data_IF_066132891829
#
_entry.id   IF_066132891829
#
_cell.length_a   1.000
_cell.length_b   1.000
_cell.length_c   1.000
_cell.angle_alpha   90.00
_cell.angle_beta   90.00
_cell.angle_gamma   90.00
#
_symmetry.space_group_name_H-M   'P 1'
#
loop_
_entity.id
_entity.type
_entity.pdbx_description
1 polymer ?
#
# COMPACT_ATOMS: atom_id res chain seq x y z
N UNK A 1 -80.08 28.86 32.11
CA UNK A 1 -79.62 28.08 30.92
C UNK A 1 -78.06 27.40 31.46
N UNK A 2 -78.65 26.43 31.55
CA UNK A 2 -77.69 25.30 32.66
C UNK A 2 -76.60 24.96 31.31
N UNK A 3 -75.80 24.58 31.64
CA UNK A 3 -74.71 23.73 31.11
C UNK A 3 -73.90 22.86 31.85
N UNK A 4 -74.31 21.78 32.32
CA UNK A 4 -73.54 20.65 33.05
C UNK A 4 -73.13 19.51 31.77
N UNK A 5 -72.04 19.22 31.92
CA UNK A 5 -71.27 18.22 31.08
C UNK A 5 -70.16 17.78 31.41
N UNK A 6 -70.99 16.25 31.76
CA UNK A 6 -70.14 15.40 32.62
C UNK A 6 -68.86 14.91 32.24
N UNK A 7 -67.86 15.01 33.25
CA UNK A 7 -66.27 14.31 32.88
C UNK A 7 -66.57 12.61 33.18
N UNK A 8 -66.21 11.76 32.21
CA UNK A 8 -66.05 10.42 32.18
C UNK A 8 -64.80 10.49 31.97
N UNK A 9 -63.99 10.07 33.65
CA UNK A 9 -62.77 9.50 33.60
C UNK A 9 -62.67 8.18 33.33
N UNK A 10 -61.34 7.89 32.12
CA UNK A 10 -60.80 7.25 31.29
C UNK A 10 -59.54 6.66 32.11
N UNK A 11 -60.45 6.23 32.89
CA UNK A 11 -58.96 5.23 33.50
C UNK A 11 -58.27 4.16 32.52
N UNK A 12 -57.05 5.08 31.63
CA UNK A 12 -56.34 4.13 31.46
C UNK A 12 -54.96 3.12 32.25
N UNK A 13 -55.84 1.68 32.47
CA UNK A 13 -54.47 0.86 33.46
C UNK A 13 -53.87 0.72 32.28
N UNK A 14 -52.03 1.16 32.13
CA UNK A 14 -51.08 0.59 31.75
C UNK A 14 -50.74 -0.52 32.82
N UNK A 15 -51.17 -2.23 31.47
CA UNK A 15 -50.94 -3.27 32.29
C UNK A 15 -49.18 -3.14 31.87
N UNK A 16 -48.35 -2.91 32.79
CA UNK A 16 -46.82 -3.06 32.82
C UNK A 16 -46.59 -4.95 32.39
N UNK A 17 -46.52 -5.35 30.57
CA UNK A 17 -46.08 -6.54 30.41
C UNK A 17 -44.90 -7.00 30.85
N UNK A 18 -45.03 -8.00 31.53
CA UNK A 18 -43.49 -8.15 32.48
C UNK A 18 -42.68 -9.34 31.64
N UNK A 19 -42.72 -8.99 30.44
CA UNK A 19 -42.30 -10.11 29.41
C UNK A 19 -41.20 -9.22 28.69
N UNK A 20 -40.93 -7.75 28.89
CA UNK A 20 -39.53 -6.50 28.46
C UNK A 20 -38.66 -7.46 29.08
N UNK A 21 -38.14 -7.94 30.05
CA UNK A 21 -36.96 -7.64 30.49
C UNK A 21 -35.77 -8.57 29.98
N UNK A 22 -36.27 -9.39 29.00
CA UNK A 22 -35.37 -10.70 28.68
C UNK A 22 -34.49 -9.98 27.02
N UNK A 23 -34.18 -9.14 26.83
CA UNK A 23 -33.55 -8.40 25.66
C UNK A 23 -32.62 -7.62 25.28
N UNK A 24 -31.57 -7.57 27.10
CA UNK A 24 -30.30 -7.49 27.27
C UNK A 24 -29.69 -8.97 27.13
N UNK A 25 -29.48 -9.65 25.63
CA UNK A 25 -28.33 -10.43 25.11
C UNK A 25 -27.31 -9.41 25.62
N UNK A 26 -26.56 -9.90 26.70
CA UNK A 26 -24.64 -9.23 26.93
C UNK A 26 -24.73 -10.37 25.92
N UNK A 27 -23.93 -10.38 24.67
CA UNK A 27 -22.96 -10.99 23.77
C UNK A 27 -21.90 -11.33 24.63
N UNK A 28 -21.76 -12.26 24.98
CA UNK A 28 -20.66 -12.97 25.85
C UNK A 28 -19.75 -12.53 25.50
N UNK A 29 -18.52 -11.78 26.18
CA UNK A 29 -17.14 -10.73 25.74
C UNK A 29 -16.55 -11.90 24.46
N UNK A 30 -16.60 -10.73 23.84
CA UNK A 30 -15.75 -11.55 22.29
C UNK A 30 -14.61 -11.70 22.94
N UNK A 31 -13.83 -13.26 22.81
CA UNK A 31 -12.51 -13.85 23.26
C UNK A 31 -11.51 -12.49 22.58
N UNK A 32 -10.53 -12.05 23.70
CA UNK A 32 -9.57 -11.42 22.99
C UNK A 32 -8.80 -11.78 22.12
N UNK A 33 -8.38 -11.06 20.76
CA UNK A 33 -7.85 -11.78 19.62
C UNK A 33 -6.88 -12.55 20.41
N UNK A 34 -6.15 -13.77 19.64
CA UNK A 34 -5.01 -14.50 20.65
C UNK A 34 -3.60 -13.54 19.84
N UNK A 35 -2.69 -13.49 20.77
CA UNK A 35 -1.33 -12.87 20.35
C UNK A 35 -0.70 -13.23 19.38
N UNK A 36 -0.56 -12.05 18.69
CA UNK A 36 0.42 -11.75 17.70
C UNK A 36 1.30 -12.92 17.69
N UNK A 37 1.79 -13.90 16.74
CA UNK A 37 2.69 -14.73 17.10
C UNK A 37 4.22 -13.97 16.47
N UNK A 38 5.38 -14.54 17.28
CA UNK A 38 6.85 -13.95 17.47
C UNK A 38 6.98 -13.47 15.97
N UNK A 39 6.94 -13.79 15.17
CA UNK A 39 7.79 -13.33 13.94
C UNK A 39 6.67 -12.14 13.24
N UNK A 40 5.54 -11.82 13.76
CA UNK A 40 5.10 -10.42 13.38
C UNK A 40 5.03 -9.44 14.06
N UNK A 41 6.13 -9.88 15.17
CA UNK A 41 6.62 -8.32 16.08
C UNK A 41 7.98 -7.60 15.15
N UNK A 42 7.08 -6.31 15.31
CA UNK A 42 7.94 -5.32 14.85
C UNK A 42 8.63 -4.69 15.94
N UNK A 43 10.28 -4.12 15.78
CA UNK A 43 10.94 -3.06 16.71
C UNK A 43 9.98 -1.59 16.56
N UNK A 44 9.87 -1.56 17.81
CA UNK A 44 9.07 0.43 17.95
C UNK A 44 9.88 1.49 17.37
N UNK A 45 9.27 2.14 17.23
CA UNK A 45 9.95 3.07 16.31
C UNK A 45 10.59 4.62 17.56
N UNK A 46 11.67 4.24 17.43
CA UNK A 46 12.75 4.82 18.25
C UNK A 46 14.04 5.16 17.79
N UNK A 47 14.58 6.08 17.95
CA UNK A 47 16.28 6.88 17.67
C UNK A 47 16.17 8.54 17.08
N UNK A 48 17.26 9.00 16.93
CA UNK A 48 17.51 10.49 16.35
C UNK A 48 16.88 10.03 15.17
N UNK A 49 17.06 9.15 13.93
CA UNK A 49 16.79 9.51 12.51
C UNK A 49 15.48 9.51 12.44
N UNK A 50 14.65 8.50 13.59
CA UNK A 50 13.50 8.34 13.03
C UNK A 50 12.65 9.82 13.40
N UNK A 51 12.84 10.39 14.34
CA UNK A 51 12.47 11.73 15.20
C UNK A 51 12.95 12.70 14.27
N UNK A 52 13.94 12.91 13.76
CA UNK A 52 14.45 13.88 11.99
C UNK A 52 13.60 14.13 11.02
N UNK A 53 13.75 12.57 10.60
CA UNK A 53 13.04 11.75 9.44
C UNK A 53 11.88 13.05 9.95
N UNK A 54 10.99 12.54 10.76
CA UNK A 54 9.20 12.92 11.17
C UNK A 54 9.36 14.35 10.85
N UNK A 55 10.28 14.98 11.75
CA UNK A 55 10.06 16.12 11.47
C UNK A 55 10.34 17.27 10.70
N UNK A 56 11.13 16.83 9.58
CA UNK A 56 11.66 17.18 8.52
C UNK A 56 10.38 16.79 7.41
N UNK A 57 9.88 15.93 7.06
CA UNK A 57 8.37 15.71 6.48
C UNK A 57 7.41 16.84 7.05
N UNK A 58 7.34 17.05 8.56
CA UNK A 58 5.87 17.66 8.37
C UNK A 58 6.31 19.26 8.14
N UNK A 59 7.72 19.76 8.79
CA UNK A 59 8.76 21.40 8.19
C UNK A 59 8.18 21.55 6.33
N UNK A 60 8.22 20.86 5.59
CA UNK A 60 7.59 20.19 4.06
C UNK A 60 6.52 20.08 3.75
N UNK A 61 5.52 19.59 4.64
CA UNK A 61 4.57 19.42 4.60
C UNK A 61 4.33 17.88 3.49
N UNK A 62 4.94 16.56 3.98
CA UNK A 62 5.10 15.46 2.79
C UNK A 62 4.51 14.81 3.83
N UNK A 63 4.14 13.73 2.48
CA UNK A 63 3.29 12.35 3.31
C UNK A 63 4.14 11.07 3.14
N UNK A 64 4.50 10.09 4.37
CA UNK A 64 5.01 9.22 3.97
C UNK A 64 4.13 8.20 4.27
N UNK A 65 4.08 7.14 3.13
CA UNK A 65 3.19 5.79 3.57
C UNK A 65 3.42 5.01 4.74
N UNK A 66 4.64 5.63 4.88
CA UNK A 66 5.25 4.81 6.24
C UNK A 66 4.20 4.90 7.85
N UNK A 67 3.73 6.45 8.04
CA UNK A 67 2.68 6.75 8.82
C UNK A 67 1.28 6.16 8.02
N UNK A 68 1.07 6.44 7.13
CA UNK A 68 -0.56 6.47 6.04
C UNK A 68 -0.45 5.21 6.81
N UNK A 69 0.02 3.63 6.27
CA UNK A 69 -0.14 2.72 6.40
C UNK A 69 -0.11 1.63 7.72
N UNK A 70 0.87 3.16 8.66
CA UNK A 70 0.42 2.42 9.78
C UNK A 70 2.03 0.85 9.30
N UNK A 71 3.06 0.96 8.94
CA UNK A 71 3.83 0.11 8.04
C UNK A 71 4.85 -0.58 9.85
N UNK A 72 4.66 -1.15 9.81
CA UNK A 72 5.59 -2.09 10.73
C UNK A 72 7.16 -2.21 11.19
N UNK A 73 7.23 -1.67 9.76
CA UNK A 73 9.12 -1.74 9.37
C UNK A 73 9.43 -0.05 9.86
N UNK A 74 8.47 0.81 9.88
CA UNK A 74 8.73 2.41 10.02
C UNK A 74 9.87 2.43 11.12
N UNK A 75 10.34 1.88 12.06
CA UNK A 75 11.68 2.00 12.96
C UNK A 75 12.82 1.80 12.60
N UNK A 76 12.72 0.46 12.01
CA UNK A 76 13.79 0.40 10.59
C UNK A 76 14.36 0.97 9.54
N UNK A 77 13.34 0.83 9.16
CA UNK A 77 13.53 1.59 7.75
C UNK A 77 14.11 3.18 7.89
N UNK A 78 13.61 3.96 8.93
CA UNK A 78 13.54 5.28 9.72
C UNK A 78 15.07 5.26 10.05
N UNK A 79 15.69 4.31 10.70
CA UNK A 79 16.44 3.84 11.49
C UNK A 79 17.81 3.90 10.26
N UNK A 80 17.79 3.04 8.96
CA UNK A 80 18.58 3.24 8.23
C UNK A 80 17.83 4.25 6.63
N UNK A 81 17.55 5.61 7.42
CA UNK A 81 17.73 6.25 6.31
C UNK A 81 16.81 5.83 5.42
N UNK A 82 15.95 5.39 5.27
CA UNK A 82 15.24 4.84 4.52
C UNK A 82 12.99 5.12 4.38
N UNK A 83 12.97 6.06 3.26
CA UNK A 83 11.21 6.50 3.70
C UNK A 83 10.83 6.23 2.37
N UNK A 84 9.46 5.90 2.32
CA UNK A 84 8.63 5.65 1.81
C UNK A 84 7.79 6.99 1.35
N UNK A 85 8.12 8.42 0.12
CA UNK A 85 7.30 9.32 0.45
C UNK A 85 5.91 9.08 -0.48
N UNK A 86 4.92 9.63 -0.19
CA UNK A 86 3.68 9.43 -0.88
C UNK A 86 3.01 10.58 -1.16
N UNK A 87 2.96 10.82 -2.81
CA UNK A 87 2.89 12.22 -3.20
C UNK A 87 1.20 12.29 -3.80
N UNK A 88 1.40 13.61 -4.42
CA UNK A 88 -0.21 13.85 -4.98
C UNK A 88 -1.79 13.49 -3.76
N UNK A 89 -1.25 14.47 -3.08
CA UNK A 89 -1.83 14.79 -1.42
C UNK A 89 -2.15 12.93 -0.57
N UNK A 90 -3.06 13.30 0.00
CA UNK A 90 -3.73 12.52 1.48
C UNK A 90 -4.95 11.57 1.01
N UNK A 91 -5.52 11.88 0.05
CA UNK A 91 -6.74 11.57 -0.46
C UNK A 91 -7.00 10.63 -1.87
N UNK A 92 -7.28 9.35 -1.76
CA UNK A 92 -7.18 8.72 -3.13
C UNK A 92 -8.34 8.27 -3.43
N UNK A 93 -8.54 8.30 -4.74
CA UNK A 93 -9.76 8.22 -5.71
C UNK A 93 -10.29 6.82 -5.40
N UNK A 94 -9.66 5.78 -5.38
CA UNK A 94 -9.72 4.49 -5.19
C UNK A 94 -10.41 3.91 -3.38
N UNK A 95 -10.90 2.71 -3.92
CA UNK A 95 -11.24 1.91 -2.70
C UNK A 95 -10.96 0.42 -2.66
N UNK A 96 -9.47 0.49 -2.14
CA UNK A 96 -9.06 -0.62 -1.90
C UNK A 96 -9.72 -1.36 -0.86
N UNK A 97 -9.66 -2.93 -0.26
CA UNK A 97 -10.04 -2.97 0.76
C UNK A 97 -9.13 -2.93 2.11
N UNK A 98 -7.80 -3.05 1.74
CA UNK A 98 -6.42 -3.21 2.43
C UNK A 98 -5.74 -2.32 2.60
N UNK A 99 -6.11 -1.18 2.23
CA UNK A 99 -5.85 0.22 2.12
C UNK A 99 -6.44 1.18 3.47
N UNK A 100 -5.18 1.34 4.13
CA UNK A 100 -5.29 2.28 5.05
C UNK A 100 -5.86 4.10 5.08
N UNK A 101 -5.06 4.41 3.38
CA UNK A 101 -4.93 5.38 3.22
C UNK A 101 -6.50 6.14 2.93
N UNK A 102 -7.12 7.11 3.18
CA UNK A 102 -8.33 7.99 3.08
C UNK A 102 -8.29 8.17 1.74
N UNK A 103 -10.04 8.00 1.89
CA UNK A 103 -10.53 8.19 0.22
C UNK A 103 -11.69 9.03 0.45
N UNK A 104 -11.37 9.28 -1.12
CA UNK A 104 -12.33 11.27 -1.44
C UNK A 104 -11.55 11.74 -2.91
N UNK A 105 -12.46 12.84 -3.06
CA UNK A 105 -11.97 13.58 -3.82
C UNK A 105 -10.44 14.34 -3.69
N UNK A 106 -9.57 14.12 -4.43
CA UNK A 106 -8.59 14.43 -3.89
C UNK A 106 -8.13 16.09 -4.09
N UNK A 107 -7.20 17.22 -3.33
CA UNK A 107 -6.89 18.87 -3.99
C UNK A 107 -6.16 18.65 -5.01
N UNK A 108 -6.19 20.00 -5.97
CA UNK A 108 -5.45 20.14 -6.80
C UNK A 108 -4.25 19.33 -6.85
N UNK A 109 -3.63 19.29 -7.85
CA UNK A 109 -2.26 18.73 -7.95
C UNK A 109 -1.52 19.96 -7.88
N UNK A 110 -0.14 19.87 -6.67
CA UNK A 110 0.63 20.63 -6.45
C UNK A 110 1.77 20.19 -6.94
N UNK A 111 2.00 21.26 -8.28
CA UNK A 111 3.39 20.58 -8.80
C UNK A 111 4.95 21.12 -8.23
N UNK A 112 4.93 21.85 -7.01
CA UNK A 112 5.86 22.11 -5.82
C UNK A 112 6.11 21.15 -5.21
N UNK A 113 5.65 19.86 -4.86
CA UNK A 113 5.84 18.97 -4.08
C UNK A 113 6.82 18.12 -4.70
N UNK A 114 6.82 17.78 -5.61
CA UNK A 114 8.42 17.16 -6.33
C UNK A 114 9.29 17.93 -5.77
N UNK A 115 9.52 18.88 -5.81
CA UNK A 115 10.76 19.64 -5.30
C UNK A 115 10.98 19.88 -3.93
N UNK A 116 10.20 19.89 -3.16
CA UNK A 116 10.26 19.49 -1.20
C UNK A 116 10.71 18.13 -0.87
N UNK A 117 9.72 17.14 -2.04
CA UNK A 117 10.31 15.71 -1.86
C UNK A 117 12.00 15.15 -1.87
N UNK A 118 12.25 16.70 -3.27
CA UNK A 118 13.79 16.07 -3.65
C UNK A 118 14.68 16.66 -2.46
N UNK A 119 14.36 18.08 -1.60
CA UNK A 119 14.95 18.77 -0.52
C UNK A 119 15.02 17.74 0.52
N UNK A 120 13.82 17.39 0.90
CA UNK A 120 13.57 16.16 2.06
C UNK A 120 14.88 14.92 1.72
N UNK A 121 14.73 14.21 0.70
CA UNK A 121 16.07 13.66 0.10
C UNK A 121 17.60 13.56 0.19
N UNK A 122 17.62 14.89 0.19
CA UNK A 122 18.89 15.59 0.11
C UNK A 122 19.00 15.56 1.49
N UNK A 123 18.60 16.55 2.38
CA UNK A 123 18.32 16.55 3.85
C UNK A 123 18.81 15.77 4.37
N UNK A 124 18.40 14.67 4.39
CA UNK A 124 18.04 12.96 4.79
C UNK A 124 19.82 12.12 4.51
N UNK A 125 20.54 13.00 3.32
CA UNK A 125 21.20 12.40 2.57
C UNK A 125 21.02 10.54 2.60
N UNK A 126 19.98 10.17 1.58
CA UNK A 126 19.37 8.99 0.96
C UNK A 126 20.03 8.95 0.36
N UNK A 127 20.48 7.62 0.14
CA UNK A 127 21.11 6.36 -0.65
C UNK A 127 19.96 5.95 -2.05
N UNK A 128 19.11 6.21 -1.53
CA UNK A 128 17.90 5.46 -2.17
C UNK A 128 16.40 6.39 -1.71
N UNK A 129 15.83 6.56 -2.47
CA UNK A 129 14.31 6.73 -2.40
C UNK A 129 13.19 6.09 -3.21
N UNK A 130 12.47 5.74 -2.33
CA UNK A 130 11.00 4.96 -3.03
C UNK A 130 10.08 5.99 -2.83
N UNK A 131 9.27 6.53 -4.07
CA UNK A 131 8.28 6.99 -4.14
C UNK A 131 7.34 6.69 -4.76
N UNK A 132 6.13 7.14 -4.23
CA UNK A 132 4.58 6.68 -4.33
C UNK A 132 3.71 7.77 -4.57
N UNK A 133 2.37 6.95 -4.71
CA UNK A 133 0.87 8.40 -4.98
C UNK A 133 0.13 7.54 -4.16
N UNK A 134 -1.04 8.50 -3.68
CA UNK A 134 -2.43 7.91 -4.10
C UNK A 134 -2.67 8.08 -5.58
N UNK A 135 -4.04 6.79 -5.39
CA UNK A 135 -4.50 6.88 -6.69
C UNK A 135 -5.03 8.92 -7.78
N UNK A 136 -5.19 8.83 -8.77
CA UNK A 136 -5.52 10.03 -9.35
C UNK A 136 -6.20 9.75 -10.72
N UNK A 137 -7.11 8.73 -10.35
CA UNK A 137 -8.16 8.71 -11.21
C UNK A 137 -8.71 9.88 -12.32
N UNK A 138 -8.66 11.08 -11.63
CA UNK A 138 -9.57 12.22 -11.74
C UNK A 138 -8.26 12.82 -13.07
N UNK A 139 -7.33 12.66 -12.79
CA UNK A 139 -6.10 13.14 -13.66
C UNK A 139 -4.61 12.18 -13.60
N UNK A 140 -4.61 11.52 -14.76
CA UNK A 140 -3.94 10.34 -15.11
C UNK A 140 -2.36 10.53 -15.40
N UNK A 141 -2.44 12.14 -16.12
CA UNK A 141 -1.53 12.74 -16.86
C UNK A 141 -0.50 13.48 -15.81
N UNK A 142 -1.55 14.28 -15.22
CA UNK A 142 -1.35 15.02 -13.97
C UNK A 142 -0.09 14.67 -13.00
N UNK A 143 -1.09 13.08 -12.77
CA UNK A 143 -0.27 12.03 -11.49
C UNK A 143 0.96 11.63 -12.08
N UNK A 144 0.98 10.71 -13.27
CA UNK A 144 2.09 10.53 -13.88
C UNK A 144 3.18 11.74 -13.94
N UNK A 145 3.30 12.71 -14.63
CA UNK A 145 4.02 14.04 -14.65
C UNK A 145 4.76 14.39 -13.23
N UNK A 146 4.07 14.13 -11.91
CA UNK A 146 4.36 14.13 -10.95
C UNK A 146 5.70 13.42 -10.31
N UNK A 147 5.16 12.08 -10.97
CA UNK A 147 6.46 10.96 -10.81
C UNK A 147 7.42 11.27 -11.63
N UNK A 148 7.20 11.48 -12.96
CA UNK A 148 8.57 12.58 -14.03
C UNK A 148 9.23 13.43 -13.32
N UNK A 149 8.46 14.33 -12.73
CA UNK A 149 9.48 15.67 -12.10
C UNK A 149 10.14 15.31 -10.23
N UNK A 150 9.75 14.63 -9.98
CA UNK A 150 10.21 14.32 -8.92
C UNK A 150 11.41 13.38 -8.61
N UNK A 151 11.57 12.50 -9.93
CA UNK A 151 12.83 11.80 -10.37
C UNK A 151 13.42 12.92 -11.13
N UNK A 152 13.47 13.95 -11.64
CA UNK A 152 14.11 15.12 -12.03
C UNK A 152 14.67 15.68 -10.90
N UNK A 153 14.11 16.20 -9.77
CA UNK A 153 14.15 16.89 -8.86
C UNK A 153 15.57 15.99 -7.76
N UNK A 154 14.55 14.74 -7.17
CA UNK A 154 15.81 14.28 -6.86
C UNK A 154 17.28 13.94 -7.60
N UNK A 155 17.68 13.38 -8.82
CA UNK A 155 18.80 13.71 -9.45
C UNK A 155 19.74 14.90 -9.65
N UNK A 156 18.81 15.75 -9.22
CA UNK A 156 19.33 17.44 -9.26
C UNK A 156 19.83 17.95 -8.19
N UNK A 157 19.25 17.06 -6.70
CA UNK A 157 19.42 18.18 -5.39
C UNK A 157 19.76 17.05 -4.89
N UNK A 158 20.00 15.80 -5.00
CA UNK A 158 20.78 14.69 -4.65
C UNK A 158 21.17 13.47 -5.43
N UNK A 159 22.51 13.74 -6.31
CA UNK A 159 23.12 13.63 -7.42
C UNK A 159 23.70 12.20 -6.93
N UNK A 160 23.01 10.90 -7.37
CA UNK A 160 23.74 9.76 -6.85
C UNK A 160 22.74 8.81 -6.27
N UNK A 161 21.83 9.19 -5.83
CA UNK A 161 20.24 8.62 -5.09
C UNK A 161 19.25 8.13 -5.91
N UNK A 162 19.64 6.62 -6.23
CA UNK A 162 18.56 5.43 -6.24
C UNK A 162 17.23 5.98 -6.40
N UNK A 163 16.32 6.21 -7.57
CA UNK A 163 14.63 6.76 -7.11
C UNK A 163 13.80 4.81 -7.45
N UNK A 164 13.17 4.52 -6.89
CA UNK A 164 12.19 3.79 -7.17
C UNK A 164 10.58 4.23 -7.01
N UNK A 165 10.04 4.02 -8.22
CA UNK A 165 8.37 4.39 -8.14
C UNK A 165 7.72 3.29 -8.19
N UNK A 166 6.63 3.65 -7.17
CA UNK A 166 5.21 2.31 -7.16
C UNK A 166 4.35 3.04 -7.52
N UNK A 167 3.63 3.09 -8.89
CA UNK A 167 2.71 3.84 -9.68
C UNK A 167 1.45 3.04 -9.53
N UNK A 168 0.51 3.89 -9.72
CA UNK A 168 -1.02 3.36 -9.90
C UNK A 168 -0.56 2.44 -11.32
N UNK A 169 -2.06 1.89 -11.38
CA UNK A 169 -2.09 1.26 -12.81
C UNK A 169 -2.62 2.02 -14.29
N UNK A 170 -2.65 4.09 -13.83
CA UNK A 170 -3.25 4.75 -14.56
C UNK A 170 -4.24 4.20 -15.53
N UNK A 171 -5.38 3.66 -15.25
CA UNK A 171 -5.99 3.08 -16.01
C UNK A 171 -5.21 2.11 -17.37
N UNK A 172 -4.62 2.13 -17.50
CA UNK A 172 -3.62 1.71 -18.62
C UNK A 172 -3.40 2.43 -19.55
N UNK A 173 -3.19 4.00 -19.80
CA UNK A 173 -3.07 5.21 -20.37
C UNK A 173 -1.88 5.12 -20.65
N UNK A 174 -1.30 4.48 -21.84
CA UNK A 174 0.13 4.54 -22.39
C UNK A 174 0.99 5.77 -22.47
N UNK A 175 0.45 6.85 -22.45
CA UNK A 175 1.15 8.45 -22.44
C UNK A 175 1.19 8.25 -20.77
N UNK A 176 0.61 8.28 -20.11
CA UNK A 176 0.91 8.17 -18.51
C UNK A 176 2.13 7.32 -18.27
N UNK A 177 1.83 5.89 -18.69
CA UNK A 177 2.93 5.15 -18.30
C UNK A 177 4.50 5.26 -18.84
N UNK A 178 4.60 6.03 -20.26
CA UNK A 178 5.83 6.56 -20.99
C UNK A 178 6.29 7.45 -20.44
N UNK A 179 6.06 8.66 -19.60
CA UNK A 179 6.14 10.22 -19.11
C UNK A 179 6.39 9.81 -18.09
N UNK A 180 6.39 8.24 -17.41
CA UNK A 180 7.23 7.69 -15.82
C UNK A 180 8.32 6.95 -16.23
N UNK A 181 8.27 6.06 -17.62
CA UNK A 181 9.65 5.02 -18.10
C UNK A 181 10.68 6.28 -18.51
N UNK A 182 9.99 7.32 -19.19
CA UNK A 182 10.80 7.60 -20.44
C UNK A 182 11.95 9.15 -18.54
N UNK A 183 11.28 9.18 -17.75
CA UNK A 183 12.02 9.85 -16.60
C UNK A 183 13.16 8.75 -16.08
N UNK A 184 13.25 7.57 -16.46
CA UNK A 184 14.53 6.58 -16.13
C UNK A 184 13.87 6.40 -14.78
N UNK A 185 13.28 6.14 -13.92
CA UNK A 185 13.49 5.26 -12.75
C UNK A 185 14.52 4.27 -12.29
N UNK A 186 15.59 3.94 -11.85
CA UNK A 186 16.05 2.60 -11.37
C UNK A 186 15.46 1.65 -11.57
N UNK A 187 14.15 1.66 -10.38
CA UNK A 187 13.19 0.53 -10.13
C UNK A 187 11.73 1.33 -10.43
N UNK A 188 11.16 0.28 -11.70
CA UNK A 188 9.44 0.79 -12.02
C UNK A 188 8.72 -0.19 -11.37
N UNK A 189 7.62 0.01 -9.70
CA UNK A 189 7.43 -1.38 -9.39
C UNK A 189 5.82 -0.23 -9.31
N UNK A 190 5.26 -1.74 -9.71
CA UNK A 190 3.62 -1.87 -10.03
C UNK A 190 2.98 -2.72 -9.22
N UNK A 191 2.93 -3.11 -7.63
CA UNK A 191 1.84 -4.22 -6.96
C UNK A 191 0.52 -4.65 -7.68
N UNK A 192 0.78 -6.02 -8.06
CA UNK A 192 -0.71 -6.72 -8.30
C UNK A 192 -1.41 -6.78 -7.00
N UNK A 193 -1.33 -6.42 -5.53
CA UNK A 193 -1.26 -7.10 -4.42
C UNK A 193 -2.28 -8.36 -4.08
N UNK A 194 -3.02 -8.84 -5.34
CA UNK A 194 -3.66 -9.92 -5.11
C UNK A 194 -3.85 -10.65 -5.81
N UNK A 195 -4.78 -11.96 -5.73
CA UNK A 195 -4.70 -13.21 -7.28
C UNK A 195 -6.05 -12.63 -8.30
N UNK A 196 -6.09 -12.85 -8.78
CA UNK A 196 -7.23 -12.23 -9.67
C UNK A 196 -8.46 -12.50 -9.07
N UNK A 197 -9.09 -13.45 -8.85
CA UNK A 197 -10.33 -14.11 -7.92
C UNK A 197 -10.58 -13.01 -6.76
N UNK A 198 -9.57 -12.76 -5.97
CA UNK A 198 -9.58 -11.55 -5.08
C UNK A 198 -10.01 -9.99 -5.10
N UNK A 199 -9.50 -9.71 -7.00
CA UNK A 199 -9.61 -8.42 -7.55
C UNK A 199 -10.59 -7.55 -6.66
N UNK A 200 -11.79 -8.29 -7.28
CA UNK A 200 -12.93 -7.39 -6.51
C UNK A 200 -12.87 -6.61 -5.57
N UNK A 201 -13.04 -7.36 -4.35
CA UNK A 201 -12.75 -7.17 -2.74
C UNK A 201 -12.36 -6.77 -2.56
N UNK A 202 -10.46 -6.77 -2.77
CA UNK A 202 -9.27 -6.70 -2.76
C UNK A 202 -9.02 -5.10 -2.72
N UNK A 203 -8.64 -4.90 -4.46
CA UNK A 203 -7.95 -4.20 -5.07
C UNK A 203 -9.82 -3.27 -5.98
N UNK A 204 -10.42 -2.95 -5.48
CA UNK A 204 -11.86 -2.24 -6.30
C UNK A 204 -11.42 -1.23 -6.31
N UNK A 205 -11.47 -1.38 -8.34
CA UNK A 205 -11.54 -0.06 -9.21
C UNK A 205 -10.32 -0.82 -10.18
N UNK A 206 -9.25 -1.57 -9.89
CA UNK A 206 -7.81 -1.86 -10.25
C UNK A 206 -8.43 -3.59 -11.05
N UNK A 207 -7.87 -3.75 -12.26
CA UNK A 207 -8.21 -5.14 -13.10
C UNK A 207 -6.62 -5.93 -12.82
N UNK A 208 -6.38 -7.18 -13.03
CA UNK A 208 -5.86 -7.70 -12.78
C UNK A 208 -5.07 -7.99 -13.95
N UNK A 209 -5.50 -8.20 -15.14
CA UNK A 209 -4.68 -7.80 -16.86
C UNK A 209 -3.83 -6.29 -16.66
N UNK A 210 -4.64 -5.58 -16.31
CA UNK A 210 -3.74 -4.08 -16.50
C UNK A 210 -2.90 -3.84 -15.35
N UNK A 211 -2.64 -4.31 -14.61
CA UNK A 211 -1.58 -4.35 -13.60
C UNK A 211 -0.32 -5.37 -14.87
N UNK A 212 -0.75 -6.41 -15.56
CA UNK A 212 0.56 -6.77 -15.85
C UNK A 212 0.85 -6.44 -17.42
N UNK A 213 -0.49 -5.94 -18.16
CA UNK A 213 -0.32 -4.65 -19.29
C UNK A 213 0.67 -3.68 -19.28
N UNK A 214 0.46 -2.95 -17.40
CA UNK A 214 1.45 -1.70 -17.70
C UNK A 214 3.04 -2.49 -17.11
N UNK A 215 3.38 -3.99 -16.83
CA UNK A 215 4.59 -4.29 -16.60
C UNK A 215 5.29 -4.22 -17.87
N UNK A 216 4.34 -5.34 -18.56
CA UNK A 216 4.96 -5.57 -19.74
C UNK A 216 5.25 -3.90 -20.75
N UNK A 217 4.39 -3.10 -21.14
CA UNK A 217 4.81 -2.04 -21.71
C UNK A 217 5.95 -1.46 -21.19
N UNK A 218 5.60 -0.83 -19.91
CA UNK A 218 7.24 -0.79 -19.52
C UNK A 218 8.55 -1.26 -19.53
N UNK A 219 8.62 -2.57 -20.02
CA UNK A 219 9.38 -3.88 -20.35
C UNK A 219 9.58 -3.13 -21.75
N UNK A 220 8.58 -3.25 -22.53
CA UNK A 220 8.97 -2.83 -24.13
C UNK A 220 9.73 -1.37 -24.30
N UNK A 221 9.35 -0.53 -23.71
CA UNK A 221 9.31 0.92 -24.05
C UNK A 221 10.87 1.17 -23.02
N UNK A 222 11.50 0.38 -21.78
CA UNK A 222 12.91 -0.06 -21.68
C UNK A 222 13.26 -1.20 -21.40
N UNK A 223 13.83 -2.13 -22.01
CA UNK A 223 13.72 -3.38 -22.09
C UNK A 223 15.12 -3.56 -20.93
N UNK A 224 15.52 -2.96 -20.26
CA UNK A 224 17.07 -3.06 -19.79
C UNK A 224 16.69 -2.35 -18.18
N UNK A 225 15.65 -1.32 -18.06
CA UNK A 225 14.71 -1.56 -16.89
C UNK A 225 14.43 -2.48 -16.17
N UNK A 226 14.60 -1.82 -14.76
CA UNK A 226 14.22 -2.91 -13.64
C UNK A 226 12.79 -2.80 -13.36
N UNK A 227 11.41 -3.53 -13.37
CA UNK A 227 10.59 -4.07 -13.08
C UNK A 227 10.16 -4.51 -11.73
N UNK A 228 9.53 -4.31 -11.15
CA UNK A 228 8.91 -4.89 -9.73
C UNK A 228 7.44 -4.93 -9.49
N UNK A 229 7.00 -6.05 -8.84
CA UNK A 229 5.26 -6.01 -8.40
C UNK A 229 5.34 -6.75 -6.63
N UNK A 230 4.50 -6.96 -6.34
CA UNK A 230 4.37 -7.21 -5.26
C UNK A 230 3.11 -8.09 -4.64
N UNK A 231 3.28 -8.62 -4.17
CA UNK A 231 1.74 -9.50 -3.86
C UNK A 231 1.91 -9.29 -2.21
N UNK A 232 0.42 -9.25 -1.72
CA UNK A 232 0.15 -9.48 0.15
C UNK A 232 -0.68 -11.14 -0.31
N UNK A 233 -0.61 -11.90 0.95
CA UNK A 233 -0.69 -13.38 1.54
C UNK A 233 -1.84 -13.21 2.51
N UNK A 234 -2.39 -14.10 2.73
CA UNK A 234 -3.85 -14.08 3.70
C UNK A 234 -4.71 -12.96 3.76
N UNK A 235 -5.44 -13.03 2.64
CA UNK A 235 -6.54 -12.46 2.24
C UNK A 235 -7.31 -13.41 2.02
N UNK A 236 -6.84 -14.70 1.30
CA UNK A 236 -8.15 -16.13 1.41
C UNK A 236 -7.66 -16.79 -0.08
N UNK A 237 -6.45 -16.45 -0.66
CA UNK A 237 -6.08 -16.78 -2.10
C UNK A 237 -5.68 -18.49 -1.49
N UNK A 238 -5.19 -19.05 -2.17
CA UNK A 238 -4.55 -20.54 -2.73
C UNK A 238 -3.42 -20.72 -2.67
N UNK A 239 -2.39 -21.42 -3.08
CA UNK A 239 -1.21 -21.15 -2.99
C UNK A 239 -1.06 -21.40 -4.75
N UNK A 240 -2.15 -22.47 -5.12
CA UNK A 240 -2.11 -22.34 -6.61
C UNK A 240 -2.25 -20.90 -7.51
N UNK A 241 -2.89 -20.32 -7.02
CA UNK A 241 -3.09 -19.31 -7.48
C UNK A 241 -1.75 -17.84 -6.89
N UNK A 242 -1.72 -18.30 -6.32
CA UNK A 242 -0.45 -17.77 -5.92
C UNK A 242 0.72 -17.73 -7.20
N UNK A 243 1.32 -19.19 -7.23
CA UNK A 243 1.92 -19.69 -8.69
C UNK A 243 1.41 -19.26 -9.77
N UNK A 244 0.28 -18.86 -10.00
CA UNK A 244 -0.39 -18.79 -11.57
C UNK A 244 0.01 -17.36 -11.50
N UNK A 245 0.02 -16.29 -10.25
CA UNK A 245 0.34 -14.95 -10.39
C UNK A 245 1.96 -14.63 -10.62
N UNK A 246 2.52 -15.83 -10.07
CA UNK A 246 4.05 -15.44 -10.02
C UNK A 246 4.77 -15.84 -11.93
N UNK A 247 3.80 -17.44 -12.06
CA UNK A 247 4.11 -17.29 -13.52
C UNK A 247 4.07 -15.92 -14.53
N UNK A 248 2.44 -15.41 -14.28
CA UNK A 248 2.00 -14.41 -15.02
C UNK A 248 2.87 -13.13 -15.25
N UNK A 249 3.65 -12.96 -13.65
CA UNK A 249 4.53 -12.15 -13.45
C UNK A 249 6.44 -12.12 -14.55
N UNK A 250 6.69 -13.40 -14.23
CA UNK A 250 7.45 -13.15 -14.51
C UNK A 250 7.45 -13.30 -16.26
N UNK A 251 6.53 -13.74 -16.90
CA UNK A 251 5.96 -13.83 -18.14
C UNK A 251 5.82 -12.80 -19.22
N UNK A 252 5.86 -11.54 -18.18
CA UNK A 252 5.58 -10.29 -18.44
C UNK A 252 6.95 -9.30 -18.36
N UNK A 253 8.07 -10.31 -17.79
CA UNK A 253 9.37 -9.89 -17.68
C UNK A 253 9.61 -9.31 -16.53
N UNK A 254 8.90 -9.26 -15.20
CA UNK A 254 9.14 -8.32 -13.80
C UNK A 254 10.26 -9.01 -13.37
N UNK A 255 11.29 -8.11 -12.56
CA UNK A 255 12.26 -8.86 -12.37
C UNK A 255 12.56 -8.77 -11.26
N UNK A 256 11.86 -8.29 -10.28
CA UNK A 256 11.57 -8.13 -8.57
C UNK A 256 10.29 -8.36 -8.08
N UNK A 257 10.08 -9.70 -7.61
CA UNK A 257 8.71 -10.22 -6.53
C UNK A 257 8.89 -9.75 -4.82
N UNK A 258 8.42 -9.37 -4.05
CA UNK A 258 7.99 -8.75 -2.87
C UNK A 258 6.57 -9.43 -2.47
N UNK A 259 6.59 -10.62 -1.11
CA UNK A 259 5.79 -10.85 -0.77
C UNK A 259 5.44 -11.10 0.90
N UNK A 260 4.68 -10.71 0.99
CA UNK A 260 4.42 -9.95 2.34
C UNK A 260 2.84 -10.30 2.94
N UNK A 261 3.19 -10.81 4.62
CA UNK A 261 1.62 -10.45 4.73
C UNK A 261 0.75 -9.70 4.85
N UNK A 262 -0.47 -9.93 4.77
CA UNK A 262 -1.63 -8.92 4.32
C UNK A 262 -1.83 -8.78 6.51
N UNK A 263 -1.04 -7.08 6.90
CA UNK A 263 -1.99 -6.77 8.19
C UNK A 263 -3.05 -5.79 8.15
N UNK A 264 -3.66 -6.63 8.82
CA UNK A 264 -5.23 -5.48 8.55
C UNK A 264 -4.79 -3.84 9.50
N UNK A 265 -5.32 -2.67 9.15
CA UNK A 265 -5.16 -1.64 9.40
C UNK A 265 -6.08 -1.72 10.23
N UNK A 266 -7.31 -1.80 10.49
CA UNK A 266 -8.24 -1.59 11.24
C UNK A 266 -9.63 -2.46 11.09
N UNK A 267 -10.79 -2.58 11.95
CA UNK A 267 -11.74 -3.38 11.78
C UNK A 267 -12.33 -3.13 10.53
N UNK A 268 -12.78 -1.95 10.16
CA UNK A 268 -13.42 -1.56 9.01
C UNK A 268 -12.66 -2.08 7.57
N UNK A 269 -11.10 -2.39 7.50
CA UNK A 269 -10.48 -2.88 6.28
C UNK A 269 -10.99 -4.99 6.32
N UNK A 270 -10.55 -5.18 5.19
CA UNK A 270 -10.38 -6.88 4.78
C UNK A 270 -9.94 -7.78 6.02
N UNK A 271 -10.75 -8.75 7.02
CA UNK A 271 -10.14 -9.39 7.66
C UNK A 271 -8.79 -10.06 7.22
N UNK A 272 -7.84 -10.57 8.11
CA UNK A 272 -7.10 -11.59 7.89
C UNK A 272 -7.67 -12.88 7.64
N UNK A 273 -7.44 -13.53 6.55
CA UNK A 273 -7.95 -15.05 6.09
C UNK A 273 -7.00 -16.33 6.98
N UNK A 274 -6.24 -15.72 6.67
CA UNK A 274 -4.89 -16.88 7.85
C UNK A 274 -3.45 -16.54 7.62
N UNK A 275 -3.13 -16.42 8.48
CA UNK A 275 -1.09 -15.87 8.65
C UNK A 275 -0.26 -17.38 8.42
N UNK A 276 0.46 -16.37 7.53
CA UNK A 276 1.86 -17.34 7.02
C UNK A 276 2.92 -17.70 7.42
N UNK A 277 3.06 -18.69 7.71
CA UNK A 277 4.43 -19.28 8.66
C UNK A 277 5.68 -18.83 7.76
N UNK A 278 6.69 -18.39 8.67
CA UNK A 278 8.41 -17.72 8.38
C UNK A 278 8.66 -19.49 6.92
N UNK A 279 8.05 -20.61 7.33
CA UNK A 279 8.31 -21.70 6.56
C UNK A 279 7.92 -21.38 5.24
N UNK A 280 6.78 -21.11 4.65
CA UNK A 280 5.60 -20.87 4.30
C UNK A 280 6.42 -19.72 2.95
N UNK A 281 6.56 -18.84 3.53
CA UNK A 281 7.60 -17.48 2.84
C UNK A 281 8.78 -18.06 2.17
N UNK A 282 9.60 -18.66 2.77
CA UNK A 282 10.61 -19.51 2.14
C UNK A 282 10.68 -20.25 1.07
N UNK A 283 9.35 -21.03 1.35
CA UNK A 283 8.76 -21.76 0.01
C UNK A 283 8.07 -20.90 -1.02
N UNK A 284 7.45 -19.67 -0.81
CA UNK A 284 6.94 -19.24 -1.91
C UNK A 284 8.24 -18.53 -2.82
N UNK A 285 9.37 -17.90 -1.91
CA UNK A 285 10.58 -17.25 -2.51
C UNK A 285 11.14 -18.25 -3.24
N UNK A 286 11.34 -19.55 -2.34
CA UNK A 286 11.96 -20.40 -3.60
C UNK A 286 11.63 -20.70 -4.82
N UNK A 287 9.88 -20.79 -4.57
CA UNK A 287 9.27 -21.35 -6.41
C UNK A 287 9.12 -20.38 -7.15
N UNK A 288 9.19 -18.92 -6.24
CA UNK A 288 9.44 -17.43 -7.10
C UNK A 288 10.78 -17.57 -7.86
N UNK A 289 11.82 -17.59 -7.41
CA UNK A 289 12.86 -17.78 -7.99
C UNK A 289 12.76 -18.71 -9.26
N UNK A 290 12.52 -20.05 -8.94
CA UNK A 290 12.16 -20.93 -9.50
C UNK A 290 11.88 -20.63 -11.37
N UNK A 291 10.98 -19.67 -11.20
CA UNK A 291 10.19 -19.71 -12.33
C UNK A 291 10.68 -18.26 -12.88
N UNK A 292 12.15 -17.45 -12.65
CA UNK A 292 12.65 -16.41 -13.03
C UNK A 292 12.50 -15.06 -12.65
N UNK A 293 12.64 -15.09 -11.44
CA UNK A 293 12.67 -13.41 -10.93
C UNK A 293 14.25 -13.66 -10.86
N UNK A 294 14.69 -12.25 -10.81
CA UNK A 294 16.18 -11.84 -10.57
C UNK A 294 16.64 -11.83 -9.23
N UNK A 295 15.51 -11.00 -8.41
CA UNK A 295 15.30 -11.37 -6.91
C UNK A 295 14.06 -11.42 -6.52
N UNK A 296 13.56 -12.53 -5.31
CA UNK A 296 12.46 -12.16 -4.46
C UNK A 296 12.58 -11.52 -3.35
N UNK A 297 12.40 -11.05 -2.64
CA UNK A 297 11.83 -10.59 -1.24
C UNK A 297 10.50 -11.71 -0.42
N UNK A 298 10.54 -11.98 0.32
CA UNK A 298 9.28 -12.79 1.15
C UNK A 298 9.51 -13.00 2.52
N UNK A 299 8.61 -12.42 3.10
CA UNK A 299 8.48 -12.99 4.57
C UNK A 299 7.33 -11.90 5.19
N UNK A 300 6.93 -12.29 6.70
CA UNK A 300 5.53 -11.81 7.12
C UNK A 300 6.11 -10.18 7.19
N UNK A 301 6.90 -9.75 7.29
CA UNK A 301 7.00 -8.11 7.44
C UNK A 301 7.22 -7.35 6.44
N UNK A 302 7.59 -8.13 5.51
CA UNK A 302 8.13 -7.84 3.86
C UNK A 302 7.16 -6.75 3.09
N UNK A 303 7.39 -5.57 3.00
CA UNK A 303 6.45 -4.76 2.11
C UNK A 303 7.23 -4.25 0.74
N UNK A 304 6.66 -3.83 -0.35
CA UNK A 304 7.07 -3.02 -1.43
C UNK A 304 8.45 -2.64 -1.23
N UNK A 305 8.88 -1.79 -0.42
CA UNK A 305 9.88 -0.86 -0.54
C UNK A 305 9.98 -1.41 0.88
N UNK A 306 10.20 -2.52 1.31
CA UNK A 306 11.56 -3.26 2.21
C UNK A 306 12.89 -3.33 1.50
N UNK A 307 13.76 -2.96 2.24
CA UNK A 307 14.95 -3.13 1.56
C UNK A 307 14.80 -2.84 -0.19
N UNK A 308 14.59 -1.47 -0.09
CA UNK A 308 14.66 -1.57 -2.01
C UNK A 308 15.98 -1.26 -2.13
N UNK A 309 16.58 -0.54 -1.59
CA UNK A 309 17.81 -0.13 -2.49
C UNK A 309 18.64 -1.55 -2.43
N UNK A 310 18.69 -2.85 -1.50
CA UNK A 310 19.80 -3.93 -1.93
C UNK A 310 18.95 -4.74 -3.04
N UNK A 311 17.34 -4.55 -3.23
CA UNK A 311 16.62 -5.23 -4.38
C UNK A 311 17.26 -4.89 -5.52
N UNK A 312 17.50 -3.81 -5.57
CA UNK A 312 17.78 -3.03 -6.79
C UNK A 312 19.36 -3.29 -7.35
N UNK A 313 20.24 -3.67 -6.23
CA UNK A 313 21.33 -3.90 -6.58
C UNK A 313 21.33 -5.55 -7.34
N UNK A 314 20.50 -6.38 -5.81
CA UNK A 314 20.75 -7.04 -6.35
C UNK A 314 20.47 -8.08 -7.88
N UNK A 315 19.10 -7.24 -7.98
CA UNK A 315 18.60 -7.37 -9.59
C UNK A 315 19.35 -6.91 -10.72
N UNK A 316 20.31 -5.83 -10.31
CA UNK A 316 21.35 -5.15 -11.52
C UNK A 316 22.57 -6.04 -11.76
N UNK A 317 23.42 -6.74 -10.82
CA UNK A 317 24.27 -7.37 -10.04
C UNK A 317 23.82 -8.99 -11.25
N UNK A 318 22.69 -9.27 -11.38
CA UNK A 318 22.52 -10.29 -12.18
C UNK A 318 22.54 -10.29 -13.84
N UNK A 319 22.89 -9.23 -14.17
CA UNK A 319 22.86 -8.73 -15.47
C UNK A 319 24.11 -9.28 -15.90
#
# INVERSE_FOLDING_TARGET
MDWSSSYHSIQHRCRYNESVIDLVQIEPARKAPAPKPEWLKARAPVGENYHDLKRLARSLNLHTVCESAQCPNIGECWHHKTATFMMLGNLCTRRCGFCAVPKGRPEPIDFDEPRRVAEAVAALGLEFAVITSVNRDDDLIGGARIFALVIEEIRRQAPGCGVEVLIPDFQANPEAIQIVVDARPEVLNHNTETVPRLYRVVRSGARYERSLDLLRYAKELHPGGVTKSGVMVGLGEETSELFEVFRDLAGVGCDILTIGQYLRPSRDHLPIARLYTPREFAELKREALAMGFRHVESGPLVRSSYHAHQQAELATAST
#
